data_IF_755970269840
#
_entry.id   IF_755970269840
#
_cell.length_a   1.000
_cell.length_b   1.000
_cell.length_c   1.000
_cell.angle_alpha   90.00
_cell.angle_beta   90.00
_cell.angle_gamma   90.00
#
_symmetry.space_group_name_H-M   'P 1'
#
loop_
_entity.id
_entity.type
_entity.pdbx_description
1 polymer ?
#
# COMPACT_ATOMS: atom_id res chain seq x y z
N UNK A 1 0.30 -20.05 0.38
CA UNK A 1 -0.38 -19.65 1.52
C UNK A 1 -0.77 -18.16 1.09
N UNK A 2 -2.13 -17.79 1.11
CA UNK A 2 -2.72 -16.75 1.15
C UNK A 2 -2.27 -15.01 1.81
N UNK A 3 -0.96 -14.86 1.92
CA UNK A 3 -0.94 -13.37 2.98
C UNK A 3 -1.98 -12.44 3.60
N UNK A 4 -1.60 -12.52 4.49
CA UNK A 4 -2.43 -11.91 5.63
C UNK A 4 -1.52 -10.44 5.34
N UNK A 5 -2.44 -8.89 5.04
CA UNK A 5 -1.46 -7.74 5.19
C UNK A 5 -2.34 -7.11 6.31
N UNK A 6 -1.71 -6.61 7.65
CA UNK A 6 -1.40 -6.04 8.19
C UNK A 6 -0.99 -4.61 8.52
N UNK A 7 -1.09 -3.26 8.53
CA UNK A 7 -0.42 -2.60 8.75
C UNK A 7 1.19 -2.44 10.02
N UNK A 8 1.96 -2.15 9.52
CA UNK A 8 2.84 -2.02 10.48
C UNK A 8 2.63 -1.03 11.86
N UNK A 9 2.51 -1.61 13.39
CA UNK A 9 2.06 -0.48 14.36
C UNK A 9 3.86 -0.33 15.34
N UNK A 10 3.39 0.88 16.57
CA UNK A 10 4.35 1.48 17.04
C UNK A 10 5.02 2.10 16.08
N UNK A 11 6.14 2.93 16.74
CA UNK A 11 7.16 3.87 16.48
C UNK A 11 8.42 3.91 15.14
N UNK A 12 8.57 2.14 14.89
CA UNK A 12 9.66 1.97 14.18
C UNK A 12 9.15 1.98 12.93
N UNK A 13 10.28 2.61 11.97
CA UNK A 13 9.96 2.87 10.57
C UNK A 13 10.30 1.80 9.80
N UNK A 14 9.63 1.31 8.56
CA UNK A 14 9.93 0.73 7.61
C UNK A 14 10.54 1.74 6.43
N UNK A 15 9.88 2.57 6.15
CA UNK A 15 10.12 3.50 5.12
C UNK A 15 11.20 4.92 5.63
N UNK A 16 11.73 5.75 4.40
CA UNK A 16 12.38 6.61 5.32
C UNK A 16 12.30 7.67 5.92
N UNK A 17 11.17 7.84 6.09
CA UNK A 17 10.19 8.79 6.65
C UNK A 17 8.81 8.77 6.84
N UNK A 18 8.21 9.37 7.85
CA UNK A 18 7.02 8.59 8.55
C UNK A 18 6.20 9.79 7.46
N UNK A 19 6.18 10.26 6.55
CA UNK A 19 5.25 10.32 5.45
C UNK A 19 5.04 8.99 4.68
N UNK A 20 6.07 8.57 3.82
CA UNK A 20 6.04 7.18 3.42
C UNK A 20 5.42 6.32 4.34
N UNK A 21 5.80 6.29 5.41
CA UNK A 21 5.58 5.48 6.06
C UNK A 21 4.06 5.21 6.18
N UNK A 22 3.11 6.34 6.62
CA UNK A 22 1.92 6.54 6.68
C UNK A 22 1.51 6.25 5.36
N UNK A 23 1.69 6.50 4.40
CA UNK A 23 0.94 5.97 3.29
C UNK A 23 1.19 4.51 2.92
N UNK A 24 2.35 4.04 3.52
CA UNK A 24 2.46 2.45 3.49
C UNK A 24 1.33 1.87 4.23
N UNK A 25 1.16 2.50 5.35
CA UNK A 25 0.47 1.85 6.92
C UNK A 25 -0.99 2.28 6.25
N UNK A 26 -1.33 3.36 5.69
CA UNK A 26 -2.15 3.51 5.25
C UNK A 26 -2.95 2.49 4.11
N UNK A 27 -2.54 2.30 3.00
CA UNK A 27 -2.41 1.61 2.18
C UNK A 27 -1.99 -0.27 2.40
N UNK A 28 -1.98 -0.40 3.77
CA UNK A 28 -2.03 -2.04 4.23
C UNK A 28 -3.14 -1.48 5.01
N UNK A 29 -3.29 -0.86 5.81
CA UNK A 29 -4.96 -1.13 6.48
C UNK A 29 -6.01 -1.02 5.87
N UNK A 30 -6.51 -0.40 4.59
CA UNK A 30 -7.28 -0.58 3.70
C UNK A 30 -7.32 -2.23 3.05
N UNK A 31 -6.19 -3.15 3.22
CA UNK A 31 -6.01 -4.87 3.13
C UNK A 31 -5.88 -5.57 4.54
N UNK A 32 -6.39 -4.76 5.77
CA UNK A 32 -6.39 -5.86 6.90
C UNK A 32 -7.64 -6.69 6.64
N UNK A 33 -7.85 -7.84 7.13
CA UNK A 33 -8.70 -8.92 7.08
C UNK A 33 -10.47 -8.33 8.30
N UNK A 34 -9.97 -7.18 8.77
CA UNK A 34 -11.20 -6.76 9.65
C UNK A 34 -11.12 -5.27 9.52
N UNK A 35 -10.75 -5.05 8.14
CA UNK A 35 -10.75 -3.84 7.47
C UNK A 35 -11.52 -3.88 5.83
N UNK A 36 -11.08 -4.67 5.43
CA UNK A 36 -11.31 -5.17 4.15
C UNK A 36 -12.60 -6.23 3.24
N UNK A 37 -13.19 -5.93 2.85
CA UNK A 37 -14.53 -6.68 2.60
C UNK A 37 -13.95 -7.95 1.69
N UNK A 38 -13.03 -7.91 1.00
CA UNK A 38 -12.57 -9.02 0.44
C UNK A 38 -11.20 -8.88 0.28
N UNK A 39 -10.05 -8.77 1.02
CA UNK A 39 -8.56 -8.35 0.91
C UNK A 39 -7.72 -9.30 0.22
N UNK A 40 -8.32 -10.61 -0.35
CA UNK A 40 -7.41 -11.33 -1.06
C UNK A 40 -7.67 -11.17 -2.70
N UNK A 41 -8.74 -10.29 -3.03
CA UNK A 41 -8.54 -9.98 -4.28
C UNK A 41 -8.78 -8.45 -4.81
N UNK A 42 -7.84 -7.55 -3.61
CA UNK A 42 -7.47 -6.18 -3.39
C UNK A 42 -8.66 -5.58 -3.21
N UNK A 43 -9.89 -5.88 -2.63
CA UNK A 43 -11.06 -5.48 -2.61
C UNK A 43 -11.62 -4.74 -1.38
N UNK A 44 -11.34 -3.65 -1.31
CA UNK A 44 -11.78 -2.76 -0.02
C UNK A 44 -13.08 -2.52 0.51
N UNK A 45 -13.86 -2.23 -0.16
CA UNK A 45 -14.96 -2.14 -0.08
C UNK A 45 -15.94 -1.76 -1.22
N UNK A 46 -17.26 -1.33 -1.74
CA UNK A 46 -18.14 -1.28 -2.71
C UNK A 46 -17.92 -1.71 -3.69
N UNK A 47 -18.23 -3.45 -3.32
CA UNK A 47 -17.88 -4.02 -4.61
C UNK A 47 -16.86 -4.49 -5.79
N UNK A 48 -16.26 -3.61 -6.32
CA UNK A 48 -14.82 -3.62 -6.70
C UNK A 48 -14.30 -2.67 -6.73
N UNK A 49 -14.36 -1.76 -5.43
CA UNK A 49 -13.25 -0.71 -4.96
C UNK A 49 -12.03 -1.36 -4.12
N UNK A 50 -10.77 -1.77 -5.08
CA UNK A 50 -9.52 -1.92 -5.12
C UNK A 50 -8.20 -1.10 -4.52
N UNK A 51 -7.71 -1.46 -3.11
CA UNK A 51 -6.84 -0.70 -2.68
C UNK A 51 -5.15 -0.26 -4.12
N UNK A 52 -5.04 -1.48 -4.69
CA UNK A 52 -4.24 -1.45 -5.58
C UNK A 52 -4.68 -2.45 -7.26
N UNK A 53 -4.45 -2.02 -8.18
CA UNK A 53 -4.49 -2.57 -9.53
C UNK A 53 -4.70 -4.33 -9.46
N UNK A 54 -3.37 -5.12 -9.27
CA UNK A 54 -3.44 -6.35 -9.12
C UNK A 54 -1.93 -6.30 -7.80
N UNK A 55 -1.89 -7.96 -7.18
CA UNK A 55 -0.93 -7.82 -6.31
C UNK A 55 0.69 -7.29 -7.00
N UNK A 56 0.98 -7.67 -8.26
CA UNK A 56 2.36 -6.82 -8.53
C UNK A 56 2.25 -5.32 -8.30
N UNK A 57 1.26 -4.73 -8.69
CA UNK A 57 1.15 -3.39 -8.39
C UNK A 57 1.50 -3.04 -6.78
N UNK A 58 0.54 -3.87 -6.00
CA UNK A 58 0.58 -3.35 -4.53
C UNK A 58 1.83 -3.74 -4.08
N UNK A 59 2.53 -4.91 -4.44
CA UNK A 59 3.86 -5.17 -4.18
C UNK A 59 5.10 -4.01 -3.91
N UNK A 60 4.82 -3.76 -5.83
CA UNK A 60 5.54 -2.61 -6.62
C UNK A 60 5.47 -1.36 -5.60
N UNK A 61 4.26 -1.14 -5.24
CA UNK A 61 3.72 0.52 -4.44
C UNK A 61 4.69 0.60 -3.26
N UNK A 62 4.44 -0.84 -2.46
CA UNK A 62 4.69 -0.86 -1.04
C UNK A 62 6.52 -0.73 -1.38
N UNK A 63 7.24 -1.90 -2.11
CA UNK A 63 9.05 -1.54 -2.65
C UNK A 63 9.23 -0.11 -2.66
N UNK A 64 8.47 0.96 -3.51
CA UNK A 64 8.69 1.78 -3.68
C UNK A 64 8.66 2.71 -2.60
N UNK A 65 7.71 3.01 -2.15
CA UNK A 65 7.61 3.76 -0.90
C UNK A 65 8.36 3.13 0.12
N UNK A 66 8.96 2.26 0.31
CA UNK A 66 9.76 1.58 1.36
C UNK A 66 11.59 2.69 0.69
N UNK A 67 11.24 3.10 -0.30
CA UNK A 67 12.96 3.17 -0.95
C UNK A 67 12.82 5.11 -0.94
N UNK A 68 11.23 5.97 -1.32
CA UNK A 68 10.98 7.11 -1.27
C UNK A 68 12.10 8.12 -1.16
N UNK A 69 12.63 8.90 -1.23
CA UNK A 69 13.03 10.23 -0.98
C UNK A 69 11.43 11.10 -0.40
N UNK A 70 12.29 12.17 0.59
CA UNK A 70 11.81 12.93 0.89
C UNK A 70 11.27 13.91 0.20
N UNK A 71 12.15 14.35 -1.06
CA UNK A 71 12.15 15.24 -1.71
C UNK A 71 11.41 14.54 -3.31
N UNK A 72 11.09 12.84 -3.12
CA UNK A 72 10.82 12.28 -4.52
C UNK A 72 8.94 12.42 -4.31
N UNK A 73 8.27 12.32 -5.39
CA UNK A 73 6.60 12.08 -5.83
C UNK A 73 6.63 10.60 -6.31
N UNK A 74 6.48 9.61 -5.49
CA UNK A 74 5.36 8.64 -6.55
C UNK A 74 4.11 8.59 -7.03
N UNK A 75 3.97 8.16 -8.40
CA UNK A 75 2.98 8.77 -9.33
C UNK A 75 2.00 7.20 -9.30
N UNK A 76 0.60 7.32 -8.95
CA UNK A 76 0.18 5.97 -8.97
C UNK A 76 -0.90 6.11 -10.06
N UNK A 77 -1.34 5.81 -11.30
CA UNK A 77 -2.25 5.79 -11.74
C UNK A 77 -2.75 4.39 -12.00
N UNK A 78 -4.61 4.98 -11.46
CA UNK A 78 -5.58 3.52 -10.97
C UNK A 78 -4.85 2.19 -10.62
N UNK A 79 -4.27 2.28 -9.47
CA UNK A 79 -3.70 1.29 -8.73
C UNK A 79 -2.16 0.57 -9.12
N UNK A 80 -1.67 1.11 -10.41
CA UNK A 80 -0.08 0.93 -10.67
C UNK A 80 0.71 2.01 -10.41
N UNK A 81 1.68 1.72 -9.65
CA UNK A 81 3.22 2.84 -9.69
C UNK A 81 3.38 2.98 -11.15
N UNK A 82 3.33 3.92 -11.58
CA UNK A 82 3.98 4.91 -12.69
C UNK A 82 5.03 5.42 -13.45
N UNK A 83 5.63 5.79 -11.84
CA UNK A 83 6.88 6.57 -11.78
C UNK A 83 7.37 7.18 -10.60
N UNK A 84 8.71 7.41 -10.21
CA UNK A 84 8.73 8.73 -9.25
C UNK A 84 9.72 9.84 -9.53
N UNK A 85 8.99 11.11 -9.45
CA UNK A 85 9.83 12.02 -9.88
C UNK A 85 10.44 13.17 -9.15
#
# INVERSE_FOLDING_TARGET
MKQEIRAPRGNALTCKGWHQEAAMRMLMNNLDPEVAENPQDLVVYGGSGKAARNWESFEAIIKTLKRLGNDETLLVQSGKPVGVA
#
